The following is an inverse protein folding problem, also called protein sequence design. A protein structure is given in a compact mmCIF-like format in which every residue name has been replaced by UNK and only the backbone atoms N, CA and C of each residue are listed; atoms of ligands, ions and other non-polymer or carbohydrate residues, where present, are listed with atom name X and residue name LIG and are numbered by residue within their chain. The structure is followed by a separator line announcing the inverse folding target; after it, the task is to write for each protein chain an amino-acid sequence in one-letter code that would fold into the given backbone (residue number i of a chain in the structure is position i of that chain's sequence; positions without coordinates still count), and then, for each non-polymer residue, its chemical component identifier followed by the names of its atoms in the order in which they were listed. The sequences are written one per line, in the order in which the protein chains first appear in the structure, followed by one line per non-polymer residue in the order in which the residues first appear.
data_IF_251328626606
#
_entry.id   IF_251328626606
#
_cell.length_a   1.000
_cell.length_b   1.000
_cell.length_c   1.000
_cell.angle_alpha   90.00
_cell.angle_beta   90.00
_cell.angle_gamma   90.00
#
_symmetry.space_group_name_H-M   'P 1'
#
loop_
_entity.id
_entity.type
_entity.pdbx_description
1 polymer ?
#
# COMPACT_ATOMS: atom_id res chain seq x y z
N UNK A 1 6.52 -22.48 24.80
CA UNK A 1 7.28 -21.26 24.54
C UNK A 1 7.16 -20.19 23.98
N UNK A 2 6.65 -19.20 24.08
CA UNK A 2 6.35 -17.84 23.29
C UNK A 2 7.69 -17.09 23.53
N UNK A 3 8.83 -17.03 22.20
CA UNK A 3 9.61 -16.34 22.32
C UNK A 3 9.13 -14.88 21.53
N UNK A 4 9.96 -14.01 22.89
CA UNK A 4 9.47 -12.47 22.75
C UNK A 4 10.14 -12.10 21.12
N UNK A 5 9.25 -11.50 20.85
CA UNK A 5 9.62 -10.58 19.07
C UNK A 5 10.91 -10.38 19.11
N UNK A 6 11.12 -9.34 20.20
CA UNK A 6 12.54 -8.98 20.57
C UNK A 6 13.80 -9.53 20.65
N UNK A 7 13.67 -10.73 21.33
CA UNK A 7 14.50 -11.92 21.42
C UNK A 7 14.31 -12.65 19.86
N UNK A 8 13.77 -13.06 19.30
CA UNK A 8 13.75 -13.53 18.13
C UNK A 8 14.20 -12.86 17.06
N UNK A 9 13.75 -11.68 16.78
CA UNK A 9 14.77 -10.62 16.15
C UNK A 9 15.95 -10.27 16.20
N UNK A 10 16.05 -10.16 17.63
CA UNK A 10 18.00 -10.18 17.61
C UNK A 10 18.36 -11.25 17.53
N UNK A 11 17.63 -12.38 17.67
CA UNK A 11 18.79 -13.99 17.51
C UNK A 11 18.67 -13.78 15.86
N UNK A 12 17.88 -13.45 15.14
CA UNK A 12 18.20 -13.20 13.15
C UNK A 12 18.88 -12.06 12.93
N UNK A 13 19.51 -11.42 13.79
CA UNK A 13 20.35 -10.42 13.65
C UNK A 13 21.81 -10.69 12.56
N UNK A 14 21.88 -10.36 11.18
CA UNK A 14 22.85 -10.97 10.31
C UNK A 14 24.43 -10.41 11.04
N UNK A 15 25.67 -11.72 11.68
CA UNK A 15 26.11 -11.21 11.91
C UNK A 15 27.69 -11.08 10.72
N UNK A 16 28.56 -10.37 10.75
CA UNK A 16 29.75 -10.14 9.67
C UNK A 16 30.34 -11.13 9.18
N UNK A 17 30.50 -12.72 9.91
CA UNK A 17 31.01 -13.35 9.67
C UNK A 17 29.73 -14.25 9.08
N UNK A 18 28.74 -14.06 8.44
CA UNK A 18 27.23 -14.68 8.01
C UNK A 18 27.05 -14.41 6.74
N UNK A 19 27.50 -13.02 6.14
CA UNK A 19 27.20 -12.97 4.80
C UNK A 19 27.92 -13.30 3.42
N UNK A 20 27.49 -13.85 2.64
CA UNK A 20 27.65 -14.40 1.47
C UNK A 20 28.64 -13.31 0.99
N UNK A 21 30.16 -14.03 -0.04
CA UNK A 21 30.37 -12.99 -0.50
C UNK A 21 30.65 -12.66 -2.10
N UNK A 22 29.51 -12.69 -2.15
CA UNK A 22 28.70 -12.25 -3.54
C UNK A 22 28.46 -11.40 -4.14
N UNK A 23 28.39 -10.48 -2.76
CA UNK A 23 27.90 -9.09 -3.07
C UNK A 23 29.15 -7.88 -2.85
N UNK A 24 28.47 -7.22 -4.06
CA UNK A 24 29.91 -6.03 -4.06
C UNK A 24 29.70 -5.43 -2.45
N UNK A 25 31.37 -5.25 -2.14
CA UNK A 25 31.62 -4.87 -0.62
C UNK A 25 31.01 -3.94 -0.64
N UNK A 26 30.75 -2.51 -1.63
CA UNK A 26 30.08 -1.15 -1.19
C UNK A 26 28.99 -1.23 -0.77
N UNK A 27 28.48 -2.42 -1.35
CA UNK A 27 26.88 -2.50 -1.40
C UNK A 27 26.43 -3.19 -0.22
N UNK A 28 27.17 -4.40 0.25
CA UNK A 28 27.19 -5.04 1.69
C UNK A 28 27.32 -4.28 2.63
N UNK A 29 28.71 -3.76 3.01
CA UNK A 29 28.72 -2.40 3.41
C UNK A 29 28.10 -1.01 3.74
N UNK A 30 26.92 -0.76 3.12
CA UNK A 30 26.41 0.76 2.84
C UNK A 30 24.50 -0.33 3.74
N UNK A 31 24.51 -1.16 2.84
CA UNK A 31 22.93 -2.75 2.95
C UNK A 31 23.51 -2.63 4.96
N UNK A 32 24.61 -3.70 5.27
CA UNK A 32 25.03 -3.75 6.54
C UNK A 32 24.90 -2.24 7.94
N UNK A 33 25.52 -1.49 7.30
CA UNK A 33 25.52 -0.15 8.18
C UNK A 33 24.09 0.10 8.30
N UNK A 34 23.45 -0.01 7.71
CA UNK A 34 21.27 0.14 7.84
C UNK A 34 20.71 -0.78 8.61
N UNK A 35 20.91 -1.85 8.32
CA UNK A 35 20.62 -3.03 9.23
C UNK A 35 20.99 -3.09 10.53
N UNK A 36 22.25 -2.66 10.33
CA UNK A 36 22.95 -2.53 12.24
C UNK A 36 22.53 -1.50 13.04
N UNK A 37 22.17 -0.38 11.98
CA UNK A 37 21.83 1.18 12.70
C UNK A 37 20.62 0.88 13.28
N UNK A 38 19.89 0.17 13.17
CA UNK A 38 18.50 0.34 13.10
C UNK A 38 18.40 -0.63 14.56
N UNK A 39 18.00 -0.27 15.60
CA UNK A 39 17.96 -1.02 16.44
C UNK A 39 16.34 -1.21 17.03
N UNK A 40 15.96 -2.65 17.17
CA UNK A 40 14.90 -2.80 17.49
C UNK A 40 13.85 -2.24 18.67
N UNK A 41 13.02 -1.85 18.03
CA UNK A 41 12.32 -0.79 19.58
C UNK A 41 12.28 -2.09 20.49
N UNK A 42 12.76 -1.39 22.03
CA UNK A 42 12.74 -2.08 23.08
C UNK A 42 11.36 -2.29 23.85
N UNK A 43 10.87 -3.48 24.24
CA UNK A 43 9.29 -3.72 25.10
C UNK A 43 9.08 -2.61 26.02
N UNK A 44 8.11 -2.03 26.00
CA UNK A 44 7.57 -1.01 26.77
C UNK A 44 7.40 -2.01 28.34
N UNK A 45 8.32 -1.01 28.77
CA UNK A 45 8.53 -1.77 30.78
C UNK A 45 7.13 -1.85 31.05
N UNK A 46 6.72 -2.79 31.72
CA UNK A 46 5.27 -3.24 32.25
C UNK A 46 5.59 -2.70 33.95
N UNK A 47 5.04 -1.13 34.11
CA UNK A 47 4.47 -1.03 34.75
C UNK A 47 3.42 -1.42 36.01
N UNK A 48 3.91 -2.09 36.78
CA UNK A 48 2.71 -2.77 37.79
C UNK A 48 2.05 -1.86 38.54
N UNK A 49 0.86 -1.74 38.11
CA UNK A 49 -0.57 -0.84 39.00
C UNK A 49 -1.12 -2.24 39.58
N UNK A 50 -1.49 -1.85 40.54
CA UNK A 50 -2.18 -2.23 41.41
C UNK A 50 -3.61 -2.61 41.17
N UNK A 51 -4.31 -3.80 41.32
CA UNK A 51 -5.61 -4.22 41.04
C UNK A 51 -6.68 -3.17 41.56
N UNK A 52 -8.07 -2.70 40.72
CA UNK A 52 -9.11 -2.86 40.98
C UNK A 52 -9.84 -3.23 39.77
N UNK A 53 -10.55 -4.07 39.31
CA UNK A 53 -11.37 -5.12 38.25
C UNK A 53 -12.36 -3.78 38.45
N UNK A 54 -12.21 -3.90 36.52
CA UNK A 54 -13.69 -3.42 35.86
C UNK A 54 -13.89 -4.24 34.73
N UNK A 55 -14.68 -5.50 34.76
CA UNK A 55 -15.04 -6.48 34.09
C UNK A 55 -15.89 -5.59 32.83
N UNK A 56 -15.06 -5.43 31.32
CA UNK A 56 -15.64 -5.21 30.09
C UNK A 56 -15.03 -6.32 29.38
N UNK A 57 -16.19 -6.82 28.70
CA UNK A 57 -16.62 -7.66 27.58
C UNK A 57 -16.14 -7.92 26.55
N UNK A 58 -15.31 -8.71 25.56
CA UNK A 58 -15.19 -9.05 24.36
C UNK A 58 -15.76 -7.81 23.59
N UNK A 59 -14.76 -6.88 22.36
CA UNK A 59 -14.84 -7.08 20.92
C UNK A 59 -13.44 -7.35 20.53
N UNK A 60 -13.37 -8.32 19.47
CA UNK A 60 -11.56 -8.24 18.95
C UNK A 60 -11.03 -7.60 18.32
N UNK A 61 -9.93 -7.04 18.69
CA UNK A 61 -9.06 -6.28 18.07
C UNK A 61 -8.50 -7.21 16.64
N UNK A 62 -9.06 -7.01 15.65
CA UNK A 62 -8.47 -6.01 15.08
C UNK A 62 -7.04 -5.68 14.46
N UNK A 63 -6.87 -6.61 13.44
CA UNK A 63 -5.12 -6.81 13.31
C UNK A 63 -5.13 -5.19 12.44
N UNK A 64 -4.78 -4.38 13.20
CA UNK A 64 -4.00 -3.13 12.61
C UNK A 64 -3.04 -3.50 11.33
N UNK A 65 -3.32 -3.59 10.18
CA UNK A 65 -2.43 -3.57 9.15
C UNK A 65 -1.57 -2.20 8.95
N UNK A 66 -0.60 -1.84 9.97
CA UNK A 66 0.09 -0.83 9.89
C UNK A 66 0.67 -1.27 8.78
N UNK A 67 1.04 -0.43 7.15
CA UNK A 67 1.49 -0.23 6.17
C UNK A 67 2.61 -0.09 6.87
N UNK A 68 3.61 -1.17 6.49
CA UNK A 68 4.74 -0.97 6.79
C UNK A 68 5.61 -0.26 5.56
N UNK A 69 5.12 1.05 5.52
CA UNK A 69 5.93 2.02 5.11
C UNK A 69 7.64 2.01 4.67
N UNK A 70 7.34 0.47 3.20
CA UNK A 70 9.11 0.90 2.50
C UNK A 70 9.20 2.11 1.74
N UNK A 71 9.91 3.42 2.28
CA UNK A 71 9.79 4.50 1.45
C UNK A 71 11.17 3.82 0.68
N UNK A 72 11.14 3.28 -0.35
CA UNK A 72 12.15 3.23 -1.15
C UNK A 72 12.59 3.22 -2.66
N UNK A 73 12.90 4.16 -3.48
CA UNK A 73 13.95 4.34 -3.86
C UNK A 73 14.96 5.58 -4.01
N UNK A 74 15.74 6.16 -3.60
CA UNK A 74 16.41 7.12 -3.96
C UNK A 74 17.57 6.87 -5.05
N UNK A 75 17.18 6.37 -6.15
CA UNK A 75 17.27 6.02 -7.23
C UNK A 75 16.43 6.13 -8.28
N UNK A 76 16.58 6.36 -9.59
CA UNK A 76 16.15 6.53 -10.94
C UNK A 76 15.09 5.58 -10.95
N UNK A 77 14.14 5.25 -11.17
CA UNK A 77 13.16 4.47 -11.44
C UNK A 77 13.65 3.18 -12.98
N UNK A 78 13.59 2.24 -12.90
CA UNK A 78 13.67 1.61 -14.08
C UNK A 78 12.69 1.87 -15.29
N UNK A 79 13.52 2.05 -16.64
CA UNK A 79 12.25 3.01 -17.95
C UNK A 79 10.96 1.84 -17.82
N UNK A 80 11.70 0.37 -17.95
CA UNK A 80 10.43 -0.77 -17.97
C UNK A 80 8.75 0.13 -17.35
N UNK A 81 9.35 0.54 -15.86
CA UNK A 81 8.10 0.68 -15.01
C UNK A 81 7.58 2.60 -15.87
N UNK A 82 8.64 3.64 -15.64
CA UNK A 82 8.18 5.03 -16.19
C UNK A 82 7.81 4.92 -17.38
N UNK A 83 7.83 4.13 -18.84
CA UNK A 83 7.68 4.33 -19.64
C UNK A 83 5.97 4.06 -19.99
N UNK A 84 5.45 3.40 -19.23
CA UNK A 84 4.25 3.57 -19.01
C UNK A 84 3.16 4.70 -18.74
N UNK A 85 3.92 5.50 -17.83
CA UNK A 85 3.71 6.63 -17.78
C UNK A 85 4.23 8.05 -18.17
N UNK A 86 5.32 7.56 -19.99
CA UNK A 86 5.68 8.46 -20.04
C UNK A 86 4.76 9.22 -20.84
N UNK A 87 3.71 9.92 -20.79
CA UNK A 87 2.83 10.88 -21.66
C UNK A 87 2.57 12.05 -20.31
N UNK A 88 2.79 11.76 -19.28
CA UNK A 88 2.46 12.79 -17.78
C UNK A 88 3.60 13.89 -18.20
N UNK A 89 4.50 13.58 -18.73
CA UNK A 89 5.35 14.67 -18.75
C UNK A 89 5.16 15.55 -19.79
N UNK A 90 4.67 14.88 -20.80
CA UNK A 90 3.76 15.62 -22.44
C UNK A 90 2.45 16.45 -21.92
N UNK A 91 1.82 15.70 -21.28
CA UNK A 91 0.56 15.81 -21.27
C UNK A 91 0.57 16.91 -20.05
N UNK A 92 0.66 16.54 -18.84
CA UNK A 92 0.29 17.38 -17.59
C UNK A 92 1.26 18.11 -16.85
N UNK A 93 3.13 17.87 -17.36
CA UNK A 93 3.80 18.45 -17.06
C UNK A 93 4.64 17.54 -15.74
N UNK A 94 4.16 16.08 -15.38
CA UNK A 94 4.21 15.63 -14.31
C UNK A 94 5.53 14.66 -14.76
N UNK A 95 7.02 14.85 -13.99
CA UNK A 95 8.21 13.64 -14.05
C UNK A 95 7.61 12.44 -13.95
N UNK A 96 7.33 11.54 -14.63
CA UNK A 96 7.29 10.23 -13.75
C UNK A 96 8.64 9.12 -13.01
N UNK A 97 9.62 10.10 -13.38
CA UNK A 97 10.95 9.37 -12.44
C UNK A 97 11.07 10.19 -10.76
N UNK A 98 9.78 11.06 -10.84
CA UNK A 98 9.53 11.60 -9.26
C UNK A 98 8.13 10.70 -8.44
N UNK A 99 8.29 9.74 -9.44
CA UNK A 99 7.46 8.68 -8.98
C UNK A 99 7.90 8.03 -7.26
N UNK A 100 7.01 8.29 -6.44
CA UNK A 100 7.38 7.65 -5.51
C UNK A 100 6.66 6.47 -4.56
N UNK A 101 7.15 5.54 -3.85
CA UNK A 101 6.27 4.45 -3.71
C UNK A 101 5.42 4.73 -2.20
N UNK A 102 3.59 5.14 -1.97
CA UNK A 102 3.42 5.56 -1.01
C UNK A 102 2.74 4.86 -0.30
N UNK A 103 2.50 3.43 -0.59
CA UNK A 103 1.76 2.44 0.52
C UNK A 103 1.62 1.08 -0.51
N UNK A 104 1.31 -0.39 0.17
CA UNK A 104 1.41 -0.96 -0.69
C UNK A 104 0.32 -2.33 0.13
N UNK A 105 -0.50 -2.97 0.03
CA UNK A 105 -1.24 -3.73 0.65
C UNK A 105 -1.33 -5.37 -0.31
N UNK A 106 -1.45 -6.45 -0.34
CA UNK A 106 -1.12 -7.89 -1.24
C UNK A 106 -2.50 -7.80 -2.06
N UNK A 107 -1.48 -8.00 -2.99
CA UNK A 107 -2.29 -8.07 -4.51
C UNK A 107 -2.68 -9.87 -5.07
N UNK A 108 -3.17 -10.21 -5.98
CA UNK A 108 -3.36 -11.30 -6.54
C UNK A 108 -2.12 -11.92 -6.82
N UNK A 109 -1.92 -13.56 -6.26
CA UNK A 109 -0.96 -14.75 -6.50
C UNK A 109 0.35 -14.22 -5.82
N UNK A 110 0.21 -13.68 -4.45
CA UNK A 110 1.74 -13.42 -3.77
C UNK A 110 1.82 -11.70 -4.12
N UNK A 111 1.54 -11.24 -4.95
CA UNK A 111 2.32 -9.80 -5.48
C UNK A 111 1.71 -9.00 -4.35
N UNK A 112 2.46 -7.71 -4.44
CA UNK A 112 1.83 -6.30 -3.52
C UNK A 112 1.40 -5.23 -4.97
N UNK A 113 -0.09 -4.76 -4.69
CA UNK A 113 -0.45 -3.78 -4.91
C UNK A 113 -0.22 -2.72 -4.12
N UNK A 114 0.88 -1.84 -5.25
CA UNK A 114 1.30 -0.29 -5.46
C UNK A 114 0.92 0.55 -5.41
N UNK A 115 0.94 1.33 -4.88
CA UNK A 115 0.69 3.31 -4.87
C UNK A 115 1.53 4.18 -4.95
N UNK A 116 1.80 4.33 -5.79
CA UNK A 116 2.81 5.56 -6.43
C UNK A 116 2.26 6.90 -6.81
N UNK A 117 3.14 8.03 -6.51
CA UNK A 117 2.63 9.11 -6.53
C UNK A 117 3.67 9.87 -7.13
N UNK A 118 3.64 11.03 -7.99
CA UNK A 118 4.42 12.17 -8.45
C UNK A 118 3.74 13.38 -8.32
N UNK A 119 4.24 14.60 -7.70
CA UNK A 119 3.68 15.74 -7.63
C UNK A 119 4.25 17.13 -8.73
N UNK A 120 4.31 17.20 -9.90
CA UNK A 120 4.18 18.16 -11.07
C UNK A 120 4.61 19.70 -9.82
N UNK A 121 5.41 20.42 -10.58
CA UNK A 121 5.17 21.83 -9.70
C UNK A 121 4.41 23.00 -10.09
N UNK A 122 3.49 22.40 -10.87
CA UNK A 122 2.01 22.83 -11.44
C UNK A 122 1.08 22.53 -10.65
N UNK A 123 1.45 21.95 -9.34
CA UNK A 123 0.04 21.76 -8.20
C UNK A 123 -0.83 19.90 -8.98
N UNK A 124 -0.58 19.57 -10.14
CA UNK A 124 -0.92 18.24 -10.69
C UNK A 124 -0.16 17.33 -9.77
N UNK A 125 -1.31 16.29 -9.18
CA UNK A 125 -0.72 15.41 -8.84
C UNK A 125 -1.09 13.79 -9.44
N UNK A 126 -0.28 12.91 -10.07
CA UNK A 126 -0.29 11.84 -10.34
C UNK A 126 0.14 10.56 -9.96
N UNK A 127 -0.95 9.95 -9.71
CA UNK A 127 -1.10 8.35 -9.13
C UNK A 127 -1.04 7.35 -10.31
N UNK A 128 0.02 6.59 -9.83
CA UNK A 128 0.14 5.07 -10.32
C UNK A 128 0.24 3.80 -9.87
N UNK A 129 -0.66 2.83 -9.95
CA UNK A 129 -1.45 1.83 -9.63
C UNK A 129 -0.09 0.75 -10.17
N UNK A 130 0.20 -0.53 -9.51
CA UNK A 130 1.08 -1.67 -9.93
C UNK A 130 1.04 -2.81 -9.33
N UNK A 131 0.89 -4.19 -10.02
CA UNK A 131 1.24 -4.83 -9.22
C UNK A 131 2.76 -5.34 -9.11
N UNK A 132 3.75 -5.77 -8.02
CA UNK A 132 4.74 -5.95 -8.00
C UNK A 132 5.14 -7.33 -7.15
N UNK A 133 6.05 -7.68 -7.82
CA UNK A 133 6.47 -9.65 -7.46
C UNK A 133 7.65 -8.98 -6.11
N UNK A 134 7.41 -9.41 -5.20
CA UNK A 134 8.06 -9.21 -4.01
C UNK A 134 10.28 -9.94 -4.56
N UNK A 135 10.38 -8.89 -4.20
CA UNK A 135 12.15 -9.52 -5.06
C UNK A 135 12.39 -9.37 -6.29
N UNK A 136 11.84 -8.76 -6.84
CA UNK A 136 12.16 -8.44 -8.64
C UNK A 136 11.43 -7.36 -8.65
N UNK A 137 12.32 -5.99 -8.79
CA UNK A 137 11.99 -4.70 -8.48
C UNK A 137 11.71 -3.92 -9.81
N UNK A 138 11.64 -4.52 -11.06
CA UNK A 138 11.67 -4.63 -12.27
C UNK A 138 10.59 -5.24 -12.80
N UNK A 139 9.83 -6.09 -12.04
CA UNK A 139 8.77 -6.40 -12.47
C UNK A 139 7.20 -6.19 -12.22
N UNK A 140 6.90 -4.55 -12.47
CA UNK A 140 5.85 -3.77 -12.52
C UNK A 140 5.20 -4.06 -13.31
N UNK A 141 3.87 -4.28 -13.28
CA UNK A 141 2.58 -4.25 -14.02
C UNK A 141 1.84 -2.85 -14.05
N UNK A 142 2.12 -2.04 -14.97
CA UNK A 142 1.13 -0.87 -14.76
C UNK A 142 -0.25 -1.11 -14.64
N UNK A 143 -0.98 -0.99 -13.75
CA UNK A 143 -2.67 -1.58 -13.61
C UNK A 143 -3.17 -0.04 -14.01
N UNK A 144 -3.03 1.32 -13.52
CA UNK A 144 -4.19 2.24 -13.53
C UNK A 144 -3.30 3.71 -13.46
N UNK A 145 -3.75 5.00 -13.95
CA UNK A 145 -3.27 6.02 -13.82
C UNK A 145 -4.35 7.02 -13.63
N UNK A 146 -4.15 7.71 -13.03
CA UNK A 146 -5.01 8.91 -13.12
C UNK A 146 -4.10 10.56 -12.53
N UNK A 147 -4.33 11.58 -12.82
CA UNK A 147 -3.74 13.06 -13.03
C UNK A 147 -4.66 13.76 -12.42
N UNK A 148 -4.89 14.87 -11.43
CA UNK A 148 -5.39 15.67 -10.74
C UNK A 148 -4.89 16.60 -10.51
N UNK A 149 -5.09 18.00 -10.36
CA UNK A 149 -5.00 18.53 -9.30
C UNK A 149 -5.10 18.45 -8.07
N UNK A 150 -4.08 18.89 -7.06
CA UNK A 150 -3.81 18.18 -5.68
C UNK A 150 -5.09 18.97 -4.57
N UNK A 151 -5.55 18.26 -3.72
CA UNK A 151 -6.54 18.84 -2.62
C UNK A 151 -7.85 19.24 -3.05
N UNK A 152 -8.04 18.52 -4.15
CA UNK A 152 -9.57 18.42 -4.57
C UNK A 152 -10.56 17.82 -3.42
N UNK A 153 -11.52 18.71 -2.86
CA UNK A 153 -12.56 17.63 -1.88
C UNK A 153 -13.60 17.38 -3.33
N UNK A 154 -14.43 16.00 -3.41
CA UNK A 154 -15.26 15.34 -3.78
C UNK A 154 -16.11 14.37 -3.08
N UNK A 155 -17.18 14.36 -3.30
CA UNK A 155 -18.30 13.48 -2.16
C UNK A 155 -17.39 11.73 -2.44
N UNK A 156 -17.76 11.23 -1.54
CA UNK A 156 -16.95 9.66 -1.97
C UNK A 156 -17.49 9.09 -2.80
N UNK A 157 -17.00 8.03 -3.82
CA UNK A 157 -17.22 7.51 -5.08
C UNK A 157 -17.15 8.24 -6.29
N UNK A 158 -16.86 9.51 -6.00
CA UNK A 158 -16.73 10.48 -7.23
C UNK A 158 -15.31 10.36 -7.69
N UNK A 159 -15.81 10.30 -9.64
CA UNK A 159 -14.47 10.05 -10.56
C UNK A 159 -14.08 8.46 -10.32
N UNK A 160 -15.08 7.47 -9.74
CA UNK A 160 -14.72 6.19 -9.86
C UNK A 160 -14.07 5.52 -11.49
N UNK A 161 -12.99 5.10 -11.28
CA UNK A 161 -12.21 4.61 -12.59
C UNK A 161 -12.14 3.15 -11.53
N UNK A 162 -12.15 2.26 -13.23
CA UNK A 162 -12.39 1.19 -12.95
C UNK A 162 -11.38 0.30 -14.27
N UNK A 163 -10.09 0.05 -13.53
CA UNK A 163 -9.77 -0.77 -15.07
C UNK A 163 -9.39 -1.93 -14.76
N UNK A 164 -9.57 -3.03 -15.69
CA UNK A 164 -9.24 -4.04 -15.73
C UNK A 164 -8.03 -5.21 -16.61
N UNK A 165 -7.82 -6.15 -16.47
CA UNK A 165 -7.02 -7.12 -17.03
C UNK A 165 -7.84 -8.89 -17.20
N UNK A 166 -6.94 -9.28 -17.51
CA UNK A 166 -7.85 -11.10 -17.26
C UNK A 166 -7.53 -11.68 -15.46
N UNK A 167 -6.44 -10.97 -15.23
CA UNK A 167 -6.19 -11.24 -13.65
C UNK A 167 -6.56 -10.35 -12.48
N UNK A 168 -6.56 -9.37 -12.75
CA UNK A 168 -8.03 -8.60 -11.55
C UNK A 168 -7.87 -7.03 -12.17
N UNK A 169 -9.06 -6.13 -11.74
CA UNK A 169 -9.58 -5.24 -12.15
C UNK A 169 -9.25 -4.22 -10.83
N UNK A 170 -8.69 -3.27 -11.25
CA UNK A 170 -7.55 -2.06 -10.29
C UNK A 170 -9.42 -0.95 -9.91
N UNK A 171 -8.95 -0.32 -9.20
CA UNK A 171 -10.30 0.81 -9.09
C UNK A 171 -9.24 2.05 -7.89
N UNK A 172 -9.85 3.39 -8.34
CA UNK A 172 -9.66 4.09 -7.50
C UNK A 172 -10.78 5.17 -7.34
N UNK A 173 -11.39 5.71 -6.58
CA UNK A 173 -12.14 6.91 -6.50
C UNK A 173 -11.95 7.30 -5.07
N UNK A 174 -12.45 8.66 -5.32
CA UNK A 174 -12.57 10.16 -3.93
C UNK A 174 -13.30 9.00 -3.09
N UNK A 175 -12.22 9.62 -1.63
CA UNK A 175 -12.73 8.95 -0.65
C UNK A 175 -14.13 9.96 0.17
N UNK A 176 -14.05 11.02 0.12
CA UNK A 176 -14.86 11.97 0.77
C UNK A 176 -13.89 12.24 2.17
N UNK A 177 -15.38 12.30 3.08
CA UNK A 177 -14.72 12.12 4.60
C UNK A 177 -14.18 10.86 5.67
N UNK A 178 -14.34 9.62 4.34
CA UNK A 178 -14.53 8.37 4.81
C UNK A 178 -12.77 8.46 5.02
N UNK A 179 -12.08 7.43 5.90
CA UNK A 179 -11.26 7.56 7.00
C UNK A 179 -10.13 5.69 6.10
N UNK A 180 -11.38 5.03 5.83
CA UNK A 180 -11.24 3.41 5.75
C UNK A 180 -11.66 3.11 4.37
N UNK A 181 -11.62 2.35 4.08
CA UNK A 181 -12.45 1.24 3.57
C UNK A 181 -12.14 0.11 2.95
N UNK A 182 -12.83 -1.06 2.59
CA UNK A 182 -12.59 -2.39 2.66
C UNK A 182 -13.62 -2.57 1.30
N UNK A 183 -12.91 -3.57 0.46
CA UNK A 183 -13.61 -4.39 -0.85
C UNK A 183 -14.54 -5.25 -0.22
N UNK A 184 -15.36 -5.97 -0.44
CA UNK A 184 -16.34 -7.03 0.05
C UNK A 184 -16.80 -7.90 -1.10
N UNK A 185 -16.49 -9.43 -1.26
CA UNK A 185 -16.29 -9.85 -2.32
C UNK A 185 -17.92 -10.67 -2.24
N UNK A 186 -18.69 -11.26 -2.95
CA UNK A 186 -19.71 -12.08 -2.43
C UNK A 186 -19.67 -13.36 -1.79
N UNK A 187 -18.31 -14.08 -1.82
CA UNK A 187 -17.98 -14.63 -0.84
C UNK A 187 -17.61 -14.81 0.81
N UNK A 188 -17.66 -13.64 1.09
CA UNK A 188 -17.25 -12.28 2.43
C UNK A 188 -15.78 -12.63 2.42
N UNK A 189 -15.41 -12.96 1.43
CA UNK A 189 -13.85 -12.05 1.20
C UNK A 189 -13.80 -10.95 1.60
N UNK A 190 -13.13 -10.01 2.70
CA UNK A 190 -12.50 -8.57 2.49
C UNK A 190 -11.01 -8.61 2.31
N UNK A 191 -10.88 -7.64 0.59
CA UNK A 191 -9.79 -7.06 0.28
C UNK A 191 -9.21 -5.73 1.19
N UNK A 192 -7.98 -5.53 1.30
CA UNK A 192 -7.71 -3.95 1.74
C UNK A 192 -7.82 -3.36 0.87
N UNK A 193 -8.01 -1.88 1.21
CA UNK A 193 -7.93 -1.10 0.48
C UNK A 193 -6.51 0.27 0.61
N UNK A 194 -6.38 0.96 -0.17
CA UNK A 194 -5.12 1.68 0.02
C UNK A 194 -5.75 3.45 0.29
N UNK A 195 -5.80 4.34 1.22
CA UNK A 195 -6.23 5.57 1.22
C UNK A 195 -4.96 6.78 0.85
N UNK A 196 -4.75 7.26 -0.32
CA UNK A 196 -3.67 8.15 -0.78
C UNK A 196 -4.43 9.12 -1.36
N UNK A 197 -3.81 10.32 -0.74
CA UNK A 197 -3.86 11.76 -1.68
C UNK A 197 -5.66 11.93 -1.73
N UNK A 198 -6.27 11.56 -0.68
CA UNK A 198 -7.31 11.17 -0.73
C UNK A 198 -8.40 10.78 -1.25
N UNK A 199 -8.03 9.60 -2.08
CA UNK A 199 -8.67 8.57 -2.75
C UNK A 199 -8.11 7.33 -2.42
N UNK A 200 -10.06 6.22 -2.48
CA UNK A 200 -9.21 4.88 -1.98
C UNK A 200 -8.94 4.47 -3.78
N UNK A 201 -8.00 3.73 -3.43
CA UNK A 201 -7.12 2.54 -4.31
C UNK A 201 -7.50 0.97 -3.98
N UNK A 202 -7.94 -0.18 -4.90
CA UNK A 202 -7.56 -0.92 -4.35
C UNK A 202 -8.19 -1.92 -5.72
N UNK A 203 -8.33 -3.53 -5.49
CA UNK A 203 -8.43 -4.20 -6.45
C UNK A 203 -9.09 -5.36 -5.99
N UNK A 204 -9.54 -5.87 -7.23
CA UNK A 204 -10.63 -7.39 -7.09
C UNK A 204 -11.03 -8.64 -8.27
N UNK A 205 -10.42 -9.40 -8.07
CA UNK A 205 -10.19 -10.86 -9.33
C UNK A 205 -11.19 -10.70 -10.62
N UNK A 206 -10.88 -10.97 -11.41
CA UNK A 206 -12.18 -10.26 -12.66
C UNK A 206 -12.74 -11.51 -12.78
N UNK A 207 -11.79 -12.77 -12.31
CA UNK A 207 -13.03 -14.00 -12.47
C UNK A 207 -14.16 -14.02 -11.24
N UNK A 208 -14.39 -13.23 -10.92
CA UNK A 208 -15.53 -12.83 -9.85
C UNK A 208 -17.24 -12.89 -10.05
N UNK A 209 -17.77 -14.05 -9.89
CA UNK A 209 -19.31 -14.12 -9.76
C UNK A 209 -19.89 -13.07 -8.93
N UNK A 210 -20.60 -12.04 -8.98
CA UNK A 210 -21.02 -11.57 -8.32
C UNK A 210 -20.14 -9.71 -8.08
N UNK A 211 -21.11 -8.54 -8.23
CA UNK A 211 -20.78 -7.35 -7.73
C UNK A 211 -19.65 -6.83 -6.41
N UNK A 212 -18.52 -6.56 -6.59
CA UNK A 212 -17.69 -6.33 -5.44
C UNK A 212 -18.23 -4.75 -5.05
N UNK A 213 -18.77 -5.07 -3.80
CA UNK A 213 -18.97 -3.57 -3.06
C UNK A 213 -17.71 -2.96 -2.29
N UNK A 214 -17.54 -1.80 -2.17
CA UNK A 214 -16.37 -1.24 -1.87
C UNK A 214 -17.60 -0.40 -0.25
N UNK A 215 -16.86 -0.56 1.07
CA UNK A 215 -17.64 -0.46 2.17
C UNK A 215 -16.63 0.28 2.78
N UNK A 216 -16.94 1.87 2.98
CA UNK A 216 -15.99 2.88 3.29
C UNK A 216 -16.60 3.24 4.79
N UNK A 217 -15.60 3.64 5.72
CA UNK A 217 -15.62 4.27 7.03
C UNK A 217 -15.45 5.47 7.57
N UNK A 218 -16.38 6.46 7.87
CA UNK A 218 -16.20 7.70 8.12
C UNK A 218 -15.12 7.90 9.60
N UNK A 219 -14.41 8.87 10.67
CA UNK A 219 -14.21 8.72 11.88
C UNK A 219 -15.02 8.49 12.63
N UNK A 220 -16.65 8.48 12.61
CA UNK A 220 -17.41 8.40 13.51
C UNK A 220 -17.69 6.39 12.84
N UNK A 221 -17.43 6.02 12.32
CA UNK A 221 -17.61 4.76 12.11
C UNK A 221 -19.27 4.72 11.34
N UNK A 222 -19.50 5.83 10.61
CA UNK A 222 -20.81 5.42 9.69
C UNK A 222 -20.17 5.25 8.39
N UNK A 223 -21.03 4.39 7.88
CA UNK A 223 -20.85 2.91 6.70
C UNK A 223 -21.34 4.13 5.60
N UNK A 224 -20.50 3.80 4.16
CA UNK A 224 -20.37 4.72 2.97
C UNK A 224 -20.50 2.98 1.93
N UNK A 225 -21.57 3.05 1.32
CA UNK A 225 -21.43 1.92 -0.24
C UNK A 225 -21.17 2.26 -1.40
N UNK A 226 -20.25 1.59 -2.28
CA UNK A 226 -20.23 2.16 -3.52
C UNK A 226 -20.03 0.82 -4.19
N UNK A 227 -20.90 0.46 -5.10
CA UNK A 227 -21.14 -1.04 -6.23
C UNK A 227 -19.95 -0.38 -6.92
N UNK A 228 -18.69 -1.69 -7.12
CA UNK A 228 -17.59 -1.96 -8.06
C UNK A 228 -18.02 -2.58 -9.62
N UNK A 229 -19.25 -2.08 -10.26
CA UNK A 229 -19.63 -2.80 -11.33
C UNK A 229 -18.34 -1.93 -12.33
N UNK A 230 -17.51 -3.36 -12.78
CA UNK A 230 -17.16 -3.14 -14.36
C UNK A 230 -18.09 -2.93 -15.28
N UNK A 231 -18.27 -1.75 -15.56
CA UNK A 231 -18.80 -2.05 -16.80
C UNK A 231 -17.99 -1.60 -18.05
N UNK A 232 -18.31 -2.91 -18.14
CA UNK A 232 -16.33 -4.01 -19.59
C UNK A 232 -17.70 -2.84 -20.84
N UNK A 233 -16.94 -2.32 -21.55
CA UNK A 233 -17.45 -2.14 -23.02
C UNK A 233 -17.03 -3.78 -23.68
#
# INVERSE_FOLDING_TARGET
MKHDRYELLTALRPAEASLDRQWPEADRDVCLARVLATEPDAPPARRRLRRRAVIVSLAGLGIFAAGIGVAGAAGRLPESFTRAFGSWQRDVGVDPQRLERRAGVPGPDGTVFTVWVATGDNGITCVATAFETPGQPQRSDPNGATCAPSGRSAAFGDGLAINGDARAHTFDTTAGDNVRAEVHLGDRTVLPTILVEGRFFGWYPSTRVGAPELVAYDAAGRVSRLPLKYLGS
#
